data_IF_287725888941
#
_entry.id   IF_287725888941
#
_cell.length_a   1.000
_cell.length_b   1.000
_cell.length_c   1.000
_cell.angle_alpha   90.00
_cell.angle_beta   90.00
_cell.angle_gamma   90.00
#
_symmetry.space_group_name_H-M   'P 1'
#
loop_
_entity.id
_entity.type
_entity.pdbx_description
1 polymer ?
#
# COMPACT_ATOMS: atom_id res chain seq x y z
N UNK A 1 17.62 -5.91 2.74
CA UNK A 1 17.33 -5.92 3.80
C UNK A 1 15.91 -5.28 3.64
N UNK A 2 16.13 -3.60 3.61
CA UNK A 2 14.71 -3.33 3.46
C UNK A 2 13.59 -4.00 2.51
N UNK A 3 13.83 -4.66 1.57
CA UNK A 3 13.25 -5.01 0.54
C UNK A 3 12.57 -6.06 1.20
N UNK A 4 13.22 -7.11 1.91
CA UNK A 4 12.40 -8.31 2.36
C UNK A 4 11.22 -7.93 3.77
N UNK A 5 11.76 -6.99 4.34
CA UNK A 5 10.96 -6.71 5.64
C UNK A 5 9.77 -6.21 4.84
N UNK A 6 9.83 -5.55 3.97
CA UNK A 6 8.13 -4.70 3.56
C UNK A 6 7.65 -5.71 2.80
N UNK A 7 8.58 -6.63 1.83
CA UNK A 7 7.51 -8.01 1.70
C UNK A 7 6.67 -8.63 2.62
N UNK A 8 7.42 -8.67 4.02
CA UNK A 8 6.43 -9.02 4.94
C UNK A 8 5.49 -8.49 5.58
N UNK A 9 5.61 -6.50 5.54
CA UNK A 9 4.96 -5.96 6.16
C UNK A 9 3.89 -6.01 4.91
N UNK A 10 3.62 -6.30 3.94
CA UNK A 10 2.90 -5.88 2.80
C UNK A 10 1.47 -7.50 2.36
N UNK A 11 1.73 -8.56 3.95
CA UNK A 11 1.15 -9.33 3.58
C UNK A 11 -0.01 -8.94 4.93
N UNK A 12 0.24 -8.44 6.38
CA UNK A 12 0.00 -8.18 7.14
C UNK A 12 -1.18 -6.86 6.37
N UNK A 13 -0.57 -5.53 5.85
CA UNK A 13 -1.22 -4.85 4.94
C UNK A 13 -2.44 -4.84 3.93
N UNK A 14 -2.25 -5.46 3.47
CA UNK A 14 -3.24 -6.40 2.38
C UNK A 14 -4.51 -6.97 3.81
N UNK A 15 -4.62 -7.60 4.68
CA UNK A 15 -5.38 -7.03 5.48
C UNK A 15 -5.99 -6.35 6.06
N UNK A 16 -5.29 -5.27 6.88
CA UNK A 16 -5.57 -4.22 7.37
C UNK A 16 -5.85 -2.72 6.73
N UNK A 17 -5.09 -3.26 5.44
CA UNK A 17 -5.51 -1.33 4.79
C UNK A 17 -6.26 -2.30 3.71
N UNK A 18 -7.44 -1.78 3.30
CA UNK A 18 -8.39 -1.53 2.55
C UNK A 18 -7.77 -1.28 1.25
N UNK A 19 -7.21 -0.14 0.73
CA UNK A 19 -6.68 0.61 -0.10
C UNK A 19 -5.60 -0.91 -0.58
N UNK A 20 -4.44 -1.02 0.38
CA UNK A 20 -3.75 -2.32 -0.52
C UNK A 20 -4.94 -3.72 -0.65
N UNK A 21 -5.42 -3.94 -0.14
CA UNK A 21 -6.16 -5.17 -0.12
C UNK A 21 -7.16 -4.79 -1.97
N UNK A 22 -7.67 -3.53 -1.75
CA UNK A 22 -8.34 -3.23 -3.04
C UNK A 22 -7.12 -3.16 -4.59
N UNK A 23 -5.93 -2.93 -4.10
CA UNK A 23 -4.91 -2.86 -5.25
C UNK A 23 -4.61 -4.48 -5.33
N UNK A 24 -3.66 -5.04 -4.35
CA UNK A 24 -3.32 -6.82 -4.18
C UNK A 24 -4.75 -7.38 -5.17
N UNK A 25 -5.76 -7.40 -4.84
CA UNK A 25 -7.32 -8.12 -5.46
C UNK A 25 -7.32 -7.45 -6.95
N UNK A 26 -7.25 -6.11 -7.70
CA UNK A 26 -6.87 -5.94 -8.56
C UNK A 26 -6.22 -6.23 -9.62
N UNK A 27 -4.99 -6.75 -9.14
CA UNK A 27 -3.74 -7.01 -9.97
C UNK A 27 -4.20 -8.70 -10.21
N UNK A 28 -4.67 -9.31 -8.99
CA UNK A 28 -4.47 -10.78 -9.00
C UNK A 28 -5.72 -10.75 -9.81
N UNK A 29 -6.51 -10.33 -10.07
CA UNK A 29 -8.22 -10.66 -10.82
C UNK A 29 -7.58 -10.27 -12.65
N UNK A 30 -6.72 -9.51 -12.50
CA UNK A 30 -6.03 -9.47 -13.55
C UNK A 30 -5.79 -10.81 -14.60
N UNK A 31 -5.16 -11.97 -14.03
CA UNK A 31 -4.23 -12.69 -14.26
C UNK A 31 -2.98 -12.81 -13.52
N UNK A 32 -2.20 -11.73 -13.23
CA UNK A 32 -1.13 -11.18 -12.64
C UNK A 32 -0.67 -11.65 -12.01
N UNK A 33 1.17 -12.32 -11.42
CA UNK A 33 1.40 -13.05 -10.34
C UNK A 33 1.34 -12.54 -8.97
N UNK A 34 1.22 -13.39 -8.04
CA UNK A 34 1.00 -12.74 -6.93
C UNK A 34 1.89 -12.11 -6.11
N UNK A 35 3.22 -12.08 -6.78
CA UNK A 35 4.86 -11.51 -6.37
C UNK A 35 4.49 -10.01 -6.59
N UNK A 36 3.90 -9.95 -8.18
CA UNK A 36 3.82 -8.41 -8.80
C UNK A 36 3.36 -7.53 -7.64
N UNK A 37 1.79 -8.64 -7.73
CA UNK A 37 0.83 -7.62 -6.94
C UNK A 37 1.41 -7.22 -5.13
N UNK A 38 1.71 -8.09 -4.48
CA UNK A 38 2.99 -8.08 -3.26
C UNK A 38 3.69 -6.51 -3.43
N UNK A 39 4.51 -6.68 -4.61
CA UNK A 39 5.18 -5.54 -4.88
C UNK A 39 4.60 -4.12 -5.24
N UNK A 40 3.56 -4.38 -5.57
CA UNK A 40 2.83 -3.05 -5.91
C UNK A 40 2.41 -2.49 -4.72
N UNK A 41 1.78 -3.53 -3.55
CA UNK A 41 1.30 -3.23 -1.82
C UNK A 41 2.43 -2.20 -1.56
N UNK A 42 3.82 -2.96 -1.92
CA UNK A 42 4.78 -2.40 -1.34
C UNK A 42 5.18 -0.96 -1.43
N UNK A 43 5.33 -0.62 -2.66
CA UNK A 43 5.23 0.72 -3.29
C UNK A 43 4.07 1.41 -2.92
N UNK A 44 2.82 1.20 -2.94
CA UNK A 44 1.45 1.83 -2.01
C UNK A 44 2.25 2.54 -0.37
N UNK A 45 2.69 1.73 0.06
CA UNK A 45 2.61 1.58 1.76
C UNK A 45 3.86 2.64 1.73
N UNK A 46 4.87 2.69 1.09
CA UNK A 46 6.18 3.54 1.05
C UNK A 46 5.52 5.06 0.12
N UNK A 47 4.79 5.38 -0.44
CA UNK A 47 3.79 6.44 -1.10
C UNK A 47 3.32 6.53 0.46
N UNK A 48 2.69 6.21 1.29
CA UNK A 48 1.47 6.87 2.22
C UNK A 48 2.76 6.90 3.48
N UNK A 49 3.42 6.32 3.74
CA UNK A 49 4.76 6.65 4.45
C UNK A 49 5.59 8.09 4.60
N UNK A 50 6.07 8.24 3.32
CA UNK A 50 6.19 9.34 3.18
C UNK A 50 5.39 10.77 2.39
N UNK A 51 3.75 10.29 2.47
CA UNK A 51 3.00 11.47 2.76
C UNK A 51 2.96 11.61 3.63
N UNK A 52 2.63 10.79 4.88
CA UNK A 52 2.56 11.03 6.41
C UNK A 52 4.04 11.93 6.56
N UNK A 53 4.89 11.77 6.73
CA UNK A 53 5.96 12.21 7.05
C UNK A 53 6.18 13.47 6.51
N UNK A 54 5.83 13.68 5.35
CA UNK A 54 5.92 15.23 4.70
C UNK A 54 4.74 15.92 5.39
N UNK A 55 3.66 15.27 5.04
CA UNK A 55 2.10 16.13 6.10
C UNK A 55 2.57 16.37 7.52
N UNK A 56 2.82 15.47 8.67
CA UNK A 56 2.74 16.13 9.48
C UNK A 56 1.41 15.57 10.29
N UNK A 57 0.52 14.67 9.35
CA UNK A 57 -0.70 14.12 9.77
C UNK A 57 -0.76 13.00 10.02
N UNK A 58 -1.18 12.25 10.88
CA UNK A 58 -1.80 11.17 11.03
C UNK A 58 -2.44 10.22 9.49
N UNK A 59 -1.52 8.96 9.31
CA UNK A 59 -3.04 8.43 8.42
C UNK A 59 -4.22 7.80 8.58
N UNK A 60 -5.10 8.70 7.65
CA UNK A 60 -6.38 8.94 7.71
C UNK A 60 -7.02 7.99 6.27
N UNK A 61 -7.73 7.11 6.13
CA UNK A 61 -8.30 6.02 5.37
C UNK A 61 -9.02 6.59 4.27
N UNK A 62 -9.86 8.06 4.87
CA UNK A 62 -10.72 8.50 4.07
C UNK A 62 -10.29 9.91 3.70
N UNK A 63 -8.98 9.57 3.40
CA UNK A 63 -8.12 11.18 3.25
C UNK A 63 -8.84 12.32 2.35
N UNK A 64 -9.33 13.21 2.22
CA UNK A 64 -9.66 13.76 1.04
C UNK A 64 -8.70 14.96 0.46
N UNK A 65 -8.07 15.12 -0.87
CA UNK A 65 -7.32 15.87 -0.60
C UNK A 65 -8.34 17.32 -1.22
N UNK A 66 -6.95 18.08 -0.11
CA UNK A 66 -7.94 19.40 0.14
C UNK A 66 -7.43 20.94 -1.05
N UNK A 67 -6.71 19.73 -2.16
CA UNK A 67 -6.47 20.74 -3.49
C UNK A 67 -7.57 20.02 -4.41
N UNK A 68 -8.83 20.36 -4.99
CA UNK A 68 -9.85 20.59 -5.66
C UNK A 68 -9.33 21.92 -6.38
#
# INVERSE_FOLDING_TARGET
KLRNLLFMCSFTACKTNKACREIYERIVEKGKSKKLALIAVCSKLLKQAFAIAKSGTYYQENYLSKLA
#
